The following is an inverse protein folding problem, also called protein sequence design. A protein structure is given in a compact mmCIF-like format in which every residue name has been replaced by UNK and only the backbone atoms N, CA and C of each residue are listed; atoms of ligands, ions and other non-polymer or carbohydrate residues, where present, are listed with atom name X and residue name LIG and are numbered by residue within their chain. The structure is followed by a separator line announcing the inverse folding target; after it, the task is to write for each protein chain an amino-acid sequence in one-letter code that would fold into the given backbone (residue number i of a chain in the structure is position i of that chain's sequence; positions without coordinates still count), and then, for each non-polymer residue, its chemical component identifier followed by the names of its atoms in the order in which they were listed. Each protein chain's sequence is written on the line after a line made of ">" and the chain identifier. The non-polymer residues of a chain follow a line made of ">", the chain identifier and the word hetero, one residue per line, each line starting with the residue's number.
data_IF_080605067221
#
_entry.id   IF_080605067221
#
_cell.length_a   1.000
_cell.length_b   1.000
_cell.length_c   1.000
_cell.angle_alpha   90.00
_cell.angle_beta   90.00
_cell.angle_gamma   90.00
#
_symmetry.space_group_name_H-M   'P 1'
#
loop_
_entity.id
_entity.type
_entity.pdbx_description
1 polymer ?
#
# COMPACT_ATOMS: atom_id res chain seq x y z
N UNK A 1 -36.56 -65.42 -23.41
CA UNK A 1 -35.73 -64.68 -23.22
C UNK A 1 -34.44 -64.54 -22.27
N UNK A 2 -33.53 -64.25 -22.23
CA UNK A 2 -32.40 -64.54 -21.02
C UNK A 2 -31.17 -63.66 -21.83
N UNK A 3 -31.82 -62.04 -20.91
CA UNK A 3 -30.78 -61.19 -21.78
C UNK A 3 -29.27 -61.22 -21.34
N UNK A 4 -28.35 -61.45 -22.03
CA UNK A 4 -26.71 -61.84 -21.36
C UNK A 4 -26.10 -60.81 -21.58
N UNK A 5 -25.64 -60.53 -20.06
CA UNK A 5 -24.74 -60.01 -19.41
C UNK A 5 -23.47 -59.55 -20.05
N UNK A 6 -23.67 -57.92 -20.72
CA UNK A 6 -22.52 -57.58 -21.47
C UNK A 6 -21.12 -57.11 -20.64
N UNK A 7 -20.93 -58.52 -20.08
CA UNK A 7 -19.85 -58.13 -19.11
C UNK A 7 -18.45 -57.53 -19.82
N UNK A 8 -18.56 -56.43 -19.39
CA UNK A 8 -17.84 -55.55 -20.01
C UNK A 8 -15.71 -56.24 -19.54
N UNK A 9 -15.48 -56.13 -20.89
CA UNK A 9 -14.05 -57.41 -20.80
C UNK A 9 -12.88 -56.28 -19.93
N UNK A 10 -12.92 -56.70 -18.77
CA UNK A 10 -11.65 -55.93 -18.14
C UNK A 10 -10.37 -56.64 -18.65
N UNK A 11 -9.18 -55.90 -18.88
CA UNK A 11 -7.75 -56.31 -19.74
C UNK A 11 -7.35 -57.32 -18.59
N UNK A 12 -6.52 -58.40 -18.84
CA UNK A 12 -6.03 -59.69 -17.77
C UNK A 12 -5.19 -58.86 -17.12
N UNK A 13 -5.65 -58.82 -15.98
CA UNK A 13 -5.27 -58.54 -14.17
C UNK A 13 -3.48 -59.45 -14.65
N UNK A 14 -2.39 -58.41 -14.74
CA UNK A 14 -1.04 -58.84 -14.62
C UNK A 14 -1.02 -59.46 -13.66
N UNK A 15 -0.69 -60.55 -13.26
CA UNK A 15 -0.22 -61.61 -12.33
C UNK A 15 0.83 -60.90 -11.51
N UNK A 16 0.44 -60.63 -10.48
CA UNK A 16 0.96 -59.96 -9.14
C UNK A 16 0.93 -58.20 -8.93
N UNK A 17 -0.01 -57.56 -9.88
CA UNK A 17 0.12 -56.58 -9.59
C UNK A 17 -1.45 -56.05 -9.03
N UNK A 18 -1.24 -55.92 -7.46
CA UNK A 18 -2.54 -55.65 -7.00
C UNK A 18 -3.76 -53.82 -7.45
N UNK A 19 -4.12 -53.93 -8.62
CA UNK A 19 -4.47 -52.24 -9.29
C UNK A 19 -6.13 -52.65 -8.79
N UNK A 20 -6.39 -51.03 -8.11
CA UNK A 20 -7.92 -51.05 -7.31
C UNK A 20 -7.59 -49.47 -7.82
N UNK A 21 -8.51 -49.03 -7.12
CA UNK A 21 -9.22 -47.60 -6.58
C UNK A 21 -7.67 -47.24 -5.70
N UNK A 22 -7.11 -45.82 -6.36
CA UNK A 22 -5.80 -45.29 -5.45
C UNK A 22 -4.58 -46.66 -5.57
N UNK A 23 -4.94 -46.98 -6.70
CA UNK A 23 -3.71 -47.98 -6.51
C UNK A 23 -3.01 -47.99 -8.41
N UNK A 24 -2.53 -47.01 -9.05
CA UNK A 24 -2.43 -46.99 -10.15
C UNK A 24 -1.15 -48.01 -10.72
N UNK A 25 -1.24 -48.54 -11.84
CA UNK A 25 -0.60 -49.91 -12.21
C UNK A 25 0.61 -49.22 -12.06
N UNK A 26 1.81 -50.02 -12.03
CA UNK A 26 3.62 -49.23 -11.68
C UNK A 26 4.02 -49.14 -12.91
N UNK A 27 3.65 -49.88 -14.09
CA UNK A 27 4.16 -49.53 -15.64
C UNK A 27 3.84 -48.49 -16.17
N UNK A 28 2.53 -47.58 -15.60
CA UNK A 28 1.90 -46.57 -15.80
C UNK A 28 2.45 -45.49 -14.91
N UNK A 29 3.12 -44.98 -14.26
CA UNK A 29 3.16 -44.33 -13.29
C UNK A 29 4.53 -43.38 -13.70
N UNK A 30 3.99 -41.99 -13.79
CA UNK A 30 4.77 -41.16 -14.43
C UNK A 30 6.73 -40.88 -12.96
N UNK A 31 7.65 -41.09 -14.01
CA UNK A 31 8.82 -41.05 -12.87
C UNK A 31 8.84 -39.86 -12.08
N UNK A 32 9.10 -39.70 -10.68
CA UNK A 32 9.32 -38.63 -9.82
C UNK A 32 10.22 -37.69 -10.53
N UNK A 33 9.54 -36.72 -10.89
CA UNK A 33 10.41 -35.61 -12.12
C UNK A 33 11.40 -35.03 -10.77
N UNK A 34 12.36 -34.49 -11.11
CA UNK A 34 13.87 -33.60 -10.45
C UNK A 34 13.53 -32.58 -9.32
N UNK A 35 12.94 -32.77 -8.76
CA UNK A 35 12.26 -31.54 -7.56
C UNK A 35 11.43 -32.14 -6.63
N UNK A 36 11.62 -32.80 -5.98
CA UNK A 36 11.01 -33.61 -4.48
C UNK A 36 10.81 -33.08 -3.02
N UNK A 37 11.52 -31.54 -3.36
CA UNK A 37 10.84 -30.65 -2.59
C UNK A 37 9.78 -29.26 -2.97
N UNK A 38 9.09 -29.65 -4.43
CA UNK A 38 8.83 -28.66 -5.06
C UNK A 38 9.19 -27.50 -5.58
N UNK A 39 9.38 -26.10 -5.98
CA UNK A 39 9.03 -25.02 -6.12
C UNK A 39 9.71 -24.30 -4.50
N UNK A 40 10.96 -23.86 -4.69
CA UNK A 40 11.68 -22.94 -3.34
C UNK A 40 10.68 -22.46 -2.41
N UNK A 41 10.11 -22.40 -1.83
CA UNK A 41 8.90 -21.37 -0.68
C UNK A 41 9.87 -20.05 -0.18
N UNK A 42 9.42 -18.86 -0.51
CA UNK A 42 9.92 -17.84 0.37
C UNK A 42 10.74 -16.96 -1.10
N UNK A 43 11.32 -17.47 -1.81
CA UNK A 43 12.08 -16.41 -2.90
C UNK A 43 11.60 -15.30 -2.81
N UNK A 44 12.53 -14.35 -2.03
CA UNK A 44 11.33 -12.58 -2.13
C UNK A 44 11.67 -12.38 -3.47
N UNK A 45 10.74 -11.44 -3.91
CA UNK A 45 10.75 -11.05 -5.80
C UNK A 45 11.61 -9.77 -4.95
N UNK A 46 11.89 -9.34 -6.36
CA UNK A 46 12.34 -7.52 -6.25
C UNK A 46 11.47 -6.51 -6.24
N UNK A 47 9.90 -7.00 -6.19
CA UNK A 47 9.12 -6.03 -5.87
C UNK A 47 8.81 -6.14 -4.15
N UNK A 48 9.02 -7.44 -3.11
CA UNK A 48 8.82 -7.51 -1.92
C UNK A 48 10.27 -6.70 -1.37
N UNK A 49 11.37 -6.96 -1.92
CA UNK A 49 13.16 -6.19 -1.59
C UNK A 49 12.30 -4.73 -1.69
N UNK A 50 11.63 -4.49 -3.01
CA UNK A 50 11.90 -2.87 -2.86
C UNK A 50 10.79 -2.34 -1.77
N UNK A 51 9.42 -2.88 -1.77
CA UNK A 51 8.96 -2.69 -0.60
C UNK A 51 8.86 -2.68 0.63
N UNK A 52 10.41 -3.37 1.26
CA UNK A 52 10.76 -3.28 2.57
C UNK A 52 11.61 -2.51 2.60
N UNK A 53 12.55 -1.99 1.55
CA UNK A 53 13.73 -1.06 1.85
C UNK A 53 12.46 0.21 2.02
N UNK A 54 11.48 0.64 0.61
CA UNK A 54 10.47 2.23 1.03
C UNK A 54 10.32 1.75 2.46
N UNK A 55 9.51 1.38 2.64
CA UNK A 55 8.67 1.11 4.07
C UNK A 55 9.88 1.05 5.44
N UNK A 56 11.01 0.81 5.39
CA UNK A 56 12.01 0.75 6.36
C UNK A 56 11.89 2.22 7.25
N UNK A 57 12.00 2.80 8.34
CA UNK A 57 11.69 3.24 9.42
C UNK A 57 13.44 3.94 9.64
N UNK A 58 13.81 4.98 9.10
CA UNK A 58 15.24 5.80 9.80
C UNK A 58 14.87 6.66 10.76
N UNK A 59 15.83 7.26 11.69
CA UNK A 59 15.74 8.11 12.52
C UNK A 59 16.01 9.39 11.77
N UNK A 60 15.31 10.74 11.88
CA UNK A 60 15.58 11.84 11.22
C UNK A 60 15.76 13.18 12.16
N UNK A 61 17.07 13.12 12.06
CA UNK A 61 17.10 14.73 13.21
C UNK A 61 17.56 13.69 14.91
N UNK A 62 17.64 14.91 15.35
CA UNK A 62 17.65 15.26 17.43
C UNK A 62 16.59 15.19 17.51
N UNK A 63 15.21 15.11 16.96
CA UNK A 63 13.47 15.43 17.92
C UNK A 63 13.33 13.76 17.90
N UNK A 64 14.08 13.03 16.96
CA UNK A 64 13.90 11.69 17.42
C UNK A 64 12.84 11.10 16.55
N UNK A 65 12.04 12.10 15.67
CA UNK A 65 10.87 11.53 14.45
C UNK A 65 11.52 10.55 13.37
N UNK A 66 10.93 9.74 13.42
CA UNK A 66 11.36 8.15 12.45
C UNK A 66 10.10 8.55 11.78
N UNK A 67 10.92 8.40 9.97
CA UNK A 67 10.12 8.19 9.07
C UNK A 67 10.84 7.39 7.94
N UNK A 68 10.36 7.03 7.17
CA UNK A 68 10.31 5.78 5.81
C UNK A 68 11.30 6.01 4.86
N UNK A 69 11.99 5.32 4.65
CA UNK A 69 13.09 5.83 2.95
C UNK A 69 12.51 6.36 2.06
N UNK A 70 10.81 5.67 1.90
CA UNK A 70 10.26 6.30 0.96
C UNK A 70 10.25 8.16 1.15
N UNK A 71 9.95 8.44 2.27
CA UNK A 71 9.74 9.93 2.81
C UNK A 71 10.75 10.80 2.58
N UNK A 72 11.91 10.04 3.09
CA UNK A 72 12.99 10.77 3.10
C UNK A 72 13.50 11.09 1.39
N UNK A 73 13.38 9.82 0.44
CA UNK A 73 13.83 10.07 -0.76
C UNK A 73 13.00 11.61 -1.67
N UNK A 74 11.46 10.81 -0.86
CA UNK A 74 10.88 12.09 -2.00
C UNK A 74 10.96 13.21 -1.11
N UNK A 75 11.39 13.92 0.13
CA UNK A 75 11.69 15.09 0.55
C UNK A 75 13.12 15.53 -0.01
N UNK A 76 13.92 14.70 -0.49
CA UNK A 76 15.50 14.74 -0.66
C UNK A 76 15.34 15.15 -2.47
N UNK A 77 14.69 14.62 -3.22
CA UNK A 77 14.30 14.51 -4.61
C UNK A 77 12.88 16.35 -4.53
N UNK A 78 12.31 16.74 -3.44
CA UNK A 78 11.72 18.19 -3.77
C UNK A 78 12.71 19.08 -3.49
N UNK A 79 13.47 18.91 -2.51
CA UNK A 79 14.77 19.59 -2.28
C UNK A 79 15.73 19.79 -3.67
N UNK A 80 15.52 19.16 -4.85
CA UNK A 80 17.02 18.94 -5.78
C UNK A 80 15.76 19.67 -7.02
N UNK A 81 14.44 19.77 -6.57
CA UNK A 81 13.96 20.23 -7.57
C UNK A 81 13.51 21.60 -7.16
N UNK A 82 13.63 22.07 -6.05
CA UNK A 82 13.63 23.51 -5.84
C UNK A 82 14.74 24.01 -5.45
N UNK A 83 16.09 23.27 -5.53
CA UNK A 83 17.20 24.23 -6.11
C UNK A 83 17.50 24.79 -7.41
N UNK A 84 16.96 24.50 -8.40
CA UNK A 84 16.90 25.01 -9.40
C UNK A 84 17.80 24.32 -10.35
N UNK A 85 18.33 23.34 -9.74
CA UNK A 85 19.98 23.03 -11.23
C UNK A 85 19.41 21.56 -11.41
N UNK A 86 18.34 21.44 -11.17
CA UNK A 86 18.43 19.57 -11.46
C UNK A 86 16.98 19.95 -12.34
N UNK A 87 16.39 19.78 -13.58
CA UNK A 87 15.57 19.85 -14.19
C UNK A 87 14.63 18.48 -14.14
N UNK A 88 15.50 17.54 -14.18
CA UNK A 88 14.98 15.68 -14.52
C UNK A 88 14.33 15.80 -12.59
N UNK A 89 14.95 16.31 -11.81
CA UNK A 89 14.08 16.32 -10.45
C UNK A 89 13.12 17.17 -10.18
N UNK A 90 13.31 18.17 -11.04
CA UNK A 90 11.18 18.99 -11.08
C UNK A 90 10.72 18.19 -11.78
N UNK A 91 11.23 17.37 -13.28
CA UNK A 91 9.97 16.89 -14.00
C UNK A 91 9.60 15.77 -13.28
N UNK A 92 10.09 14.60 -12.26
CA UNK A 92 10.02 13.80 -11.76
C UNK A 92 9.01 14.09 -10.78
N UNK A 93 9.58 14.86 -9.76
CA UNK A 93 8.55 15.30 -8.82
C UNK A 93 7.36 16.01 -9.58
N UNK A 94 7.51 16.60 -10.26
CA UNK A 94 6.35 17.64 -10.91
C UNK A 94 4.94 16.26 -11.22
N UNK A 95 5.64 15.22 -12.26
CA UNK A 95 4.81 14.26 -12.11
C UNK A 95 4.08 13.39 -11.32
N UNK A 96 5.08 13.17 -10.03
CA UNK A 96 4.63 12.80 -8.77
C UNK A 96 3.65 13.19 -8.41
N UNK A 97 3.39 14.64 -8.27
CA UNK A 97 2.60 15.83 -7.81
C UNK A 97 0.96 15.58 -8.71
N UNK A 98 1.51 15.64 -10.12
CA UNK A 98 0.62 15.62 -11.14
C UNK A 98 -0.76 13.83 -10.83
N UNK A 99 -0.09 12.89 -10.43
CA UNK A 99 -0.46 11.60 -9.94
C UNK A 99 -0.91 11.49 -9.15
N UNK A 100 -0.61 12.16 -8.21
CA UNK A 100 -1.02 12.38 -6.49
C UNK A 100 -1.55 13.92 -6.15
N UNK A 101 -2.25 14.42 -7.09
CA UNK A 101 -3.26 15.62 -6.43
C UNK A 101 -4.19 14.99 -5.96
N UNK A 102 -4.30 16.16 -4.99
CA UNK A 102 -5.60 15.53 -4.01
C UNK A 102 -6.57 15.83 -4.28
N UNK A 103 -7.54 14.94 -5.04
CA UNK A 103 -8.97 15.13 -5.78
C UNK A 103 -9.57 16.39 -5.20
N UNK A 104 -9.33 17.75 -5.45
CA UNK A 104 -9.80 19.04 -5.44
C UNK A 104 -11.83 18.38 -5.55
N UNK A 105 -12.30 17.72 -4.38
CA UNK A 105 -13.50 17.25 -4.65
C UNK A 105 -14.49 18.83 -5.11
N UNK A 106 -14.33 18.55 -6.63
CA UNK A 106 -14.75 19.47 -7.60
C UNK A 106 -16.24 18.93 -8.27
N UNK A 107 -17.08 19.04 -7.27
CA UNK A 107 -18.71 18.60 -7.66
C UNK A 107 -19.62 19.50 -6.96
N UNK A 108 -19.90 20.51 -7.36
CA UNK A 108 -21.15 20.86 -6.64
C UNK A 108 -20.97 21.23 -4.52
N UNK A 109 -19.92 20.95 -4.01
CA UNK A 109 -19.87 20.89 -2.35
C UNK A 109 -18.80 21.61 -2.26
N UNK A 110 -19.34 23.00 -1.84
CA UNK A 110 -18.90 23.65 -0.86
C UNK A 110 -17.68 23.51 0.36
N UNK A 111 -15.94 23.81 0.20
CA UNK A 111 -15.09 23.41 0.85
C UNK A 111 -15.52 24.15 2.12
N UNK A 112 -15.55 23.13 3.27
CA UNK A 112 -15.59 23.94 4.52
C UNK A 112 -14.15 23.90 4.75
N UNK A 113 -13.46 25.11 4.98
CA UNK A 113 -12.01 25.32 5.33
C UNK A 113 -12.34 25.40 6.80
N UNK A 114 -12.44 24.38 7.56
CA UNK A 114 -12.39 23.94 9.22
C UNK A 114 -10.72 24.72 9.27
N UNK A 115 -11.10 25.74 10.56
CA UNK A 115 -9.67 25.92 10.71
C UNK A 115 -9.24 24.52 11.71
N UNK A 116 -7.82 24.37 12.01
CA UNK A 116 -7.42 23.71 12.32
C UNK A 116 -7.67 23.84 14.21
N UNK A 117 -8.29 22.45 14.61
CA UNK A 117 -8.41 22.20 15.77
C UNK A 117 -8.45 23.72 17.36
N UNK A 118 -9.14 24.42 17.23
CA UNK A 118 -8.18 25.62 17.95
C UNK A 118 -8.30 24.71 19.71
N UNK A 119 -7.72 24.75 20.24
CA UNK A 119 -8.06 24.33 22.05
C UNK A 119 -9.02 25.37 22.54
N UNK A 120 -10.16 24.84 23.23
CA UNK A 120 -10.99 25.24 24.08
C UNK A 120 -10.04 27.04 24.97
N UNK A 121 -9.22 26.58 25.57
CA UNK A 121 -8.31 27.84 25.87
C UNK A 121 -8.75 28.76 24.92
N UNK A 122 -7.29 28.49 23.77
CA UNK A 122 -6.74 29.43 22.83
C UNK A 122 -7.95 30.13 22.06
N UNK A 123 -9.38 29.94 21.82
CA UNK A 123 -10.58 30.07 21.38
C UNK A 123 -10.86 31.46 22.77
N UNK A 124 -11.10 30.98 23.69
CA UNK A 124 -11.21 31.84 24.85
C UNK A 124 -10.60 33.31 25.41
N UNK A 125 -9.09 32.99 24.87
CA UNK A 125 -8.16 34.02 25.09
C UNK A 125 -8.33 34.47 23.58
N UNK A 126 -8.48 34.32 22.20
CA UNK A 126 -9.16 34.83 21.09
C UNK A 126 -10.57 35.71 21.13
N UNK A 127 -11.70 35.50 21.57
CA UNK A 127 -12.75 36.33 21.97
C UNK A 127 -12.54 36.93 23.10
N UNK A 128 -11.94 37.10 24.35
CA UNK A 128 -11.27 37.83 25.52
C UNK A 128 -10.59 39.25 24.79
N UNK A 129 -9.58 38.94 23.52
CA UNK A 129 -8.87 39.80 23.32
C UNK A 129 -10.07 40.64 22.22
N UNK A 130 -10.55 40.05 21.43
CA UNK A 130 -11.50 40.79 20.35
C UNK A 130 -13.21 41.32 20.92
N UNK A 131 -13.25 40.86 22.17
CA UNK A 131 -14.49 41.67 23.25
C UNK A 131 -13.47 43.09 23.55
N UNK A 132 -12.50 42.30 24.17
CA UNK A 132 -11.56 44.04 24.85
C UNK A 132 -11.60 44.94 23.89
N UNK A 133 -10.89 44.49 23.12
CA UNK A 133 -10.63 45.35 21.45
C UNK A 133 -11.80 46.26 20.91
N UNK A 134 -13.03 45.53 21.05
CA UNK A 134 -14.11 45.77 20.97
C UNK A 134 -14.72 47.19 21.73
N UNK A 135 -14.80 47.04 22.92
CA UNK A 135 -14.65 47.24 24.35
C UNK A 135 -13.72 49.20 23.88
N UNK A 136 -12.57 48.80 23.62
CA UNK A 136 -11.86 49.75 23.73
C UNK A 136 -12.33 50.60 22.43
N UNK A 137 -12.98 50.13 21.11
CA UNK A 137 -13.50 51.23 20.24
C UNK A 137 -14.49 51.72 20.67
N UNK A 138 -15.75 51.49 21.12
CA UNK A 138 -16.52 52.84 21.66
C UNK A 138 -16.36 53.30 22.51
N UNK A 139 -15.11 53.07 23.39
CA UNK A 139 -14.90 54.45 24.41
C UNK A 139 -13.92 55.63 23.17
N UNK A 140 -13.71 55.64 22.28
CA UNK A 140 -13.14 56.63 21.28
C UNK A 140 -13.71 57.25 20.73
N UNK A 141 -15.17 56.85 20.21
CA UNK A 141 -15.92 57.49 19.48
C UNK A 141 -16.68 58.05 20.35
N UNK A 142 -17.31 58.60 21.79
CA UNK A 142 -17.80 59.24 22.50
C UNK A 142 -17.45 60.63 22.82
N UNK A 143 -16.24 61.21 22.22
CA UNK A 143 -15.69 62.31 22.36
C UNK A 143 -15.86 63.49 21.77
#
# INVERSE_FOLDING_TARGET
>A
MNLKNDGSKRPPAYQGEEIGYCKPPTRRRFKKSGNPNGRPKGSKNRKMIIKEIANEMHNVGQDGQRQSILNLVLRQLRNMALGGKNDRAFAEYHRLLQAYQPEVVGGDAGCLVAPAELTPEEWIMEQTIRNKMLLLQHDNDDG
#
